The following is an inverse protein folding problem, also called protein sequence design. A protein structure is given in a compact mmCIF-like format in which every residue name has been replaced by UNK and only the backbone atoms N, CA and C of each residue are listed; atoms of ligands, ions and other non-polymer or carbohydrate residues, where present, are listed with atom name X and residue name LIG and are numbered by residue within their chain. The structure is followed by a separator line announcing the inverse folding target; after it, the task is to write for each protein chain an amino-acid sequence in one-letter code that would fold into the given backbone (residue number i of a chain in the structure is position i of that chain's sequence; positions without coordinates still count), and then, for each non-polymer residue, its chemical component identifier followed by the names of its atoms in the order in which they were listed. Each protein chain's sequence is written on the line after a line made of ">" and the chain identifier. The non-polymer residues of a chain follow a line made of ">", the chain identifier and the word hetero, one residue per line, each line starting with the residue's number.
data_IF_390954603294
#
_entry.id   IF_390954603294
#
_cell.length_a   1.000
_cell.length_b   1.000
_cell.length_c   1.000
_cell.angle_alpha   90.00
_cell.angle_beta   90.00
_cell.angle_gamma   90.00
#
_symmetry.space_group_name_H-M   'P 1'
#
loop_
_entity.id
_entity.type
_entity.pdbx_description
1 polymer ?
#
# COMPACT_ATOMS: atom_id res chain seq x y z
N UNK A 1 -5.93 10.05 10.82
CA UNK A 1 -4.71 8.90 10.28
C UNK A 1 -5.21 8.23 8.82
N UNK A 2 -4.52 8.00 8.05
CA UNK A 2 -4.41 7.82 6.77
C UNK A 2 -2.98 6.25 6.77
N UNK A 3 -3.63 5.62 5.86
CA UNK A 3 -2.53 4.58 5.62
C UNK A 3 -3.01 3.31 4.35
N UNK A 4 -1.92 3.24 3.89
CA UNK A 4 -2.34 2.26 2.19
C UNK A 4 -1.73 1.04 1.90
N UNK A 5 -1.89 0.46 1.59
CA UNK A 5 -1.04 -1.00 1.22
C UNK A 5 -1.91 -2.10 0.36
N UNK A 6 -1.09 -2.82 0.15
CA UNK A 6 -1.60 -3.70 -0.78
C UNK A 6 -1.74 -5.07 -0.15
N UNK A 7 -3.05 -6.12 -0.19
CA UNK A 7 -2.99 -6.81 0.65
C UNK A 7 -3.05 -8.14 -0.55
N UNK A 8 -1.50 -8.81 -0.19
CA UNK A 8 -1.63 -9.83 -1.32
C UNK A 8 -2.11 -11.50 -1.09
N UNK A 9 -2.77 -11.90 -2.04
CA UNK A 9 -3.09 -13.42 -2.19
C UNK A 9 -2.36 -14.19 -3.17
N UNK A 10 -3.19 -15.62 -2.98
CA UNK A 10 -2.87 -16.43 -4.19
C UNK A 10 -3.06 -16.12 -5.54
N UNK A 11 -4.14 -15.11 -5.89
CA UNK A 11 -4.62 -14.39 -7.21
C UNK A 11 -4.31 -13.09 -6.82
N UNK A 12 -4.52 -11.86 -7.93
CA UNK A 12 -4.56 -10.29 -7.40
C UNK A 12 -5.51 -9.86 -6.10
N UNK A 13 -4.63 -9.45 -5.24
CA UNK A 13 -5.44 -8.60 -4.16
C UNK A 13 -5.42 -7.21 -4.55
N UNK A 14 -5.96 -6.65 -3.54
CA UNK A 14 -6.93 -5.57 -3.36
C UNK A 14 -5.80 -4.07 -2.72
N UNK A 15 -5.40 -3.55 -3.59
CA UNK A 15 -4.75 -2.00 -2.77
C UNK A 15 -5.55 -1.71 -1.99
N UNK A 16 -5.59 -1.34 -0.97
CA UNK A 16 -6.39 -0.78 0.30
C UNK A 16 -5.82 0.53 0.49
N UNK A 17 -7.01 1.89 0.52
CA UNK A 17 -6.30 2.95 1.15
C UNK A 17 -7.76 3.47 2.28
N UNK A 18 -6.83 3.25 3.51
CA UNK A 18 -8.11 3.73 4.97
C UNK A 18 -7.52 5.25 5.10
N UNK A 19 -8.42 5.57 5.34
CA UNK A 19 -8.40 7.39 5.93
C UNK A 19 -9.62 7.41 7.14
N UNK A 20 -9.49 7.81 8.45
CA UNK A 20 -10.20 8.40 9.56
C UNK A 20 -9.92 9.72 9.84
N UNK A 21 -11.50 10.40 9.78
CA UNK A 21 -11.34 12.12 9.46
C UNK A 21 -12.78 12.17 10.33
N UNK A 22 -12.70 13.58 10.91
CA UNK A 22 -14.20 13.98 11.01
C UNK A 22 -15.26 13.96 10.01
N UNK A 23 -16.40 13.93 10.55
CA UNK A 23 -17.96 14.17 9.98
C UNK A 23 -17.41 15.05 8.39
N UNK A 24 -17.16 16.03 9.13
CA UNK A 24 -17.30 17.62 8.33
C UNK A 24 -15.83 17.49 7.27
N UNK A 25 -14.93 16.78 7.47
CA UNK A 25 -13.97 16.78 6.29
C UNK A 25 -13.89 15.28 5.63
N UNK A 26 -14.82 14.43 5.43
CA UNK A 26 -15.01 13.44 4.83
C UNK A 26 -14.93 13.85 3.20
N UNK A 27 -14.78 14.95 2.51
CA UNK A 27 -15.29 15.07 1.12
C UNK A 27 -14.16 15.66 1.08
N UNK A 28 -13.27 16.63 1.73
CA UNK A 28 -11.89 17.23 1.79
C UNK A 28 -10.82 15.96 1.62
N UNK A 29 -10.79 15.39 2.32
CA UNK A 29 -9.93 14.30 3.20
C UNK A 29 -9.88 13.22 1.43
N UNK A 30 -11.22 12.86 1.26
CA UNK A 30 -11.26 11.93 -0.14
C UNK A 30 -10.44 12.70 -1.00
N UNK A 31 -10.55 14.04 -1.41
CA UNK A 31 -10.26 14.54 -2.72
C UNK A 31 -8.89 14.91 -2.89
N UNK A 32 -7.88 14.94 -1.21
CA UNK A 32 -6.97 15.01 -0.83
C UNK A 32 -6.00 13.66 -1.21
N UNK A 33 -7.06 12.29 -0.36
CA UNK A 33 -6.50 10.93 -1.02
C UNK A 33 -6.13 10.75 -2.28
N UNK A 34 -7.47 11.17 -2.99
CA UNK A 34 -7.51 10.80 -4.74
C UNK A 34 -6.43 11.36 -5.24
N UNK A 35 -6.08 12.77 -5.02
CA UNK A 35 -5.10 13.77 -5.96
C UNK A 35 -3.75 13.25 -6.08
N UNK A 36 -3.73 12.74 -4.58
CA UNK A 36 -1.95 12.44 -4.15
C UNK A 36 -1.99 11.00 -4.51
N UNK A 37 -3.01 10.08 -4.73
CA UNK A 37 -2.62 8.65 -5.31
C UNK A 37 -2.72 8.94 -6.59
N UNK A 38 -3.28 9.62 -7.21
CA UNK A 38 -3.00 9.56 -9.22
C UNK A 38 -1.66 10.70 -9.39
N UNK A 39 -1.12 11.60 -8.41
CA UNK A 39 -0.03 12.34 -9.01
C UNK A 39 1.21 11.14 -8.21
N UNK A 40 1.07 10.24 -7.30
CA UNK A 40 1.74 9.45 -7.28
C UNK A 40 2.15 8.23 -7.90
N UNK A 41 1.01 7.86 -8.53
CA UNK A 41 1.01 7.27 -10.48
C UNK A 41 1.34 7.44 -11.17
N UNK A 42 1.01 8.91 -11.66
CA UNK A 42 1.99 9.62 -12.75
C UNK A 42 3.18 9.71 -12.79
N UNK A 43 3.62 9.98 -11.25
CA UNK A 43 4.86 10.44 -11.64
C UNK A 43 5.90 9.30 -10.62
N UNK A 44 5.26 9.05 -10.23
CA UNK A 44 6.14 8.20 -8.73
C UNK A 44 6.68 8.78 -7.21
N UNK A 45 7.37 8.19 -6.53
CA UNK A 45 7.91 8.48 -5.46
C UNK A 45 8.86 9.80 -5.83
N UNK A 46 9.46 10.82 -4.72
CA UNK A 46 10.57 11.31 -4.81
C UNK A 46 11.99 10.57 -4.44
N UNK A 47 13.15 10.55 -4.77
CA UNK A 47 13.76 9.38 -4.86
C UNK A 47 14.34 9.50 -3.70
N UNK A 48 14.20 10.74 -2.82
CA UNK A 48 14.03 10.94 -1.15
C UNK A 48 13.81 10.07 -0.37
N UNK A 49 12.26 9.63 -0.70
CA UNK A 49 10.92 9.22 -0.20
C UNK A 49 11.61 7.59 -0.30
N UNK A 50 11.98 7.31 -1.93
CA UNK A 50 12.11 5.86 -2.07
C UNK A 50 13.73 5.46 -1.21
N UNK A 51 14.62 6.22 -1.18
CA UNK A 51 15.27 6.15 0.23
C UNK A 51 15.04 5.81 1.30
N UNK A 52 14.32 6.50 2.25
CA UNK A 52 13.34 6.37 3.53
C UNK A 52 13.31 4.91 3.80
N UNK A 53 12.38 4.84 2.44
CA UNK A 53 10.96 3.53 2.43
C UNK A 53 12.44 2.35 2.42
N UNK A 54 13.74 2.34 1.45
CA UNK A 54 14.19 1.32 1.69
C UNK A 54 15.22 1.64 2.76
N UNK A 55 15.44 2.24 3.49
CA UNK A 55 16.53 1.72 5.02
C UNK A 55 15.05 1.60 5.93
N UNK A 56 14.16 1.65 6.11
CA UNK A 56 13.00 1.92 7.18
C UNK A 56 12.78 -0.18 6.69
N UNK A 57 12.56 -0.75 5.83
CA UNK A 57 12.76 -2.09 5.30
C UNK A 57 13.81 -2.93 5.41
N UNK A 58 14.71 -2.30 5.34
CA UNK A 58 16.19 -3.24 5.15
C UNK A 58 16.57 -3.25 6.97
N UNK A 59 16.48 -1.90 7.30
CA UNK A 59 17.18 -1.57 8.73
C UNK A 59 15.66 -2.14 9.87
N UNK A 60 14.83 -2.73 9.30
CA UNK A 60 13.46 -3.22 10.06
C UNK A 60 13.85 -5.05 9.95
N UNK A 61 14.29 -5.36 9.21
CA UNK A 61 14.38 -6.80 8.30
C UNK A 61 14.64 -7.55 9.80
N UNK A 62 15.64 -7.11 10.36
CA UNK A 62 16.16 -8.69 11.52
C UNK A 62 15.25 -8.36 12.48
N UNK A 63 14.73 -7.44 12.81
CA UNK A 63 13.79 -7.26 14.01
C UNK A 63 12.36 -8.02 13.68
N UNK A 64 12.30 -7.76 12.26
CA UNK A 64 10.62 -8.50 11.85
C UNK A 64 10.66 -10.18 11.77
N UNK A 65 12.02 -10.62 12.06
CA UNK A 65 12.71 -12.05 11.70
C UNK A 65 12.59 -12.41 13.52
N UNK A 66 13.06 -11.49 14.09
CA UNK A 66 12.97 -11.71 15.61
C UNK A 66 12.11 -12.58 16.30
N UNK A 67 12.43 -13.72 16.53
CA UNK A 67 11.39 -14.28 17.41
C UNK A 67 10.99 -15.84 16.61
N UNK A 68 10.82 -17.13 17.26
CA UNK A 68 9.92 -17.90 16.53
C UNK A 68 8.52 -18.07 15.82
N UNK A 69 8.22 -17.30 16.71
CA UNK A 69 6.96 -16.73 15.95
C UNK A 69 7.00 -15.96 14.92
N UNK A 70 7.38 -14.60 14.45
CA UNK A 70 7.72 -14.16 13.78
C UNK A 70 8.41 -15.01 12.41
N UNK A 71 9.40 -15.52 12.62
CA UNK A 71 9.84 -16.49 11.45
C UNK A 71 9.11 -17.59 11.02
N UNK A 72 8.20 -18.19 11.90
CA UNK A 72 7.38 -19.14 11.29
C UNK A 72 6.31 -18.64 10.58
N UNK A 73 6.10 -17.41 10.91
CA UNK A 73 4.98 -16.27 9.97
C UNK A 73 5.61 -16.03 8.60
N UNK A 74 6.98 -15.75 8.94
CA UNK A 74 7.84 -15.35 7.18
C UNK A 74 7.96 -16.76 6.74
N UNK A 75 8.49 -17.74 7.00
CA UNK A 75 8.54 -18.95 6.24
C UNK A 75 6.75 -19.68 5.73
N UNK A 76 5.74 -19.26 6.39
CA UNK A 76 4.46 -19.25 6.14
C UNK A 76 3.78 -18.99 5.08
N UNK A 77 4.49 -17.61 4.89
CA UNK A 77 4.18 -16.59 4.14
C UNK A 77 5.08 -16.81 2.32
N UNK A 78 6.59 -17.50 3.03
CA UNK A 78 7.32 -17.87 1.59
C UNK A 78 6.16 -19.02 1.08
N UNK A 79 6.13 -19.82 1.72
CA UNK A 79 5.65 -21.16 1.43
C UNK A 79 4.38 -21.04 0.56
N UNK A 80 3.07 -20.27 1.19
CA UNK A 80 2.07 -19.94 0.86
C UNK A 80 1.62 -19.53 -0.60
N UNK A 81 3.05 -18.68 -0.71
CA UNK A 81 3.15 -17.76 -2.20
C UNK A 81 4.03 -18.52 -3.10
N UNK A 82 4.51 -19.10 -2.74
CA UNK A 82 5.44 -19.86 -3.60
C UNK A 82 6.91 -19.53 -3.87
N UNK A 83 7.61 -18.81 -2.74
CA UNK A 83 8.24 -17.73 -2.95
C UNK A 83 9.74 -19.10 -2.91
N UNK A 84 10.84 -18.54 -3.62
CA UNK A 84 11.81 -19.16 -3.49
C UNK A 84 12.62 -19.37 -1.87
N UNK A 85 13.13 -20.53 -2.00
CA UNK A 85 13.94 -21.00 -0.46
C UNK A 85 14.58 -20.06 0.28
N UNK A 86 15.89 -19.38 -0.72
CA UNK A 86 16.13 -18.33 -0.32
C UNK A 86 15.69 -16.76 -0.33
N UNK A 87 14.80 -16.79 -0.26
CA UNK A 87 14.22 -15.29 -0.67
C UNK A 87 14.41 -14.68 0.48
N UNK A 88 14.51 -14.76 2.03
CA UNK A 88 14.99 -14.17 3.16
C UNK A 88 16.58 -13.91 2.79
N UNK A 89 17.21 -14.65 2.55
CA UNK A 89 18.83 -14.46 2.46
C UNK A 89 18.77 -13.32 1.36
N UNK A 90 17.86 -13.13 -0.14
CA UNK A 90 18.45 -12.11 -0.89
C UNK A 90 17.38 -11.01 -0.81
N UNK A 91 16.49 -10.85 0.28
CA UNK A 91 15.66 -10.06 0.58
C UNK A 91 16.15 -8.49 0.16
N UNK A 92 17.13 -8.18 1.21
CA UNK A 92 17.98 -6.70 1.73
C UNK A 92 18.46 -6.58 0.13
N UNK A 93 19.12 -7.30 -0.45
CA UNK A 93 19.77 -7.24 -2.09
C UNK A 93 19.20 -6.87 -2.67
N UNK A 94 17.73 -7.71 -2.78
CA UNK A 94 16.66 -6.91 -3.75
C UNK A 94 15.78 -5.63 -3.52
N UNK A 95 15.50 -5.24 -2.22
CA UNK A 95 15.17 -3.98 -1.82
C UNK A 95 16.29 -3.21 -1.80
N UNK A 96 17.45 -2.83 -2.38
CA UNK A 96 18.43 -1.98 -2.35
C UNK A 96 18.30 -1.80 -4.13
N UNK A 97 18.18 -3.26 -4.71
CA UNK A 97 18.29 -3.11 -6.26
C UNK A 97 16.86 -2.71 -7.07
N UNK A 98 15.84 -1.64 -5.95
CA UNK A 98 14.41 -1.39 -6.61
C UNK A 98 15.19 -0.21 -6.88
N UNK A 99 14.75 0.53 -8.10
CA UNK A 99 15.14 1.60 -8.59
C UNK A 99 13.55 2.71 -8.92
N UNK A 100 13.70 3.66 -8.54
CA UNK A 100 12.69 4.65 -9.24
C UNK A 100 11.61 4.44 -10.32
N UNK A 101 12.16 3.58 -11.61
CA UNK A 101 11.55 3.92 -12.91
C UNK A 101 10.92 2.53 -12.13
N UNK A 102 11.18 1.44 -11.86
CA UNK A 102 10.30 0.01 -11.43
C UNK A 102 9.30 0.28 -10.31
N UNK A 103 9.50 1.10 -9.10
CA UNK A 103 8.56 1.81 -8.50
C UNK A 103 7.11 2.13 -9.26
N UNK A 104 7.75 3.60 -10.03
CA UNK A 104 6.73 4.14 -11.11
C UNK A 104 6.37 3.27 -11.67
N UNK A 105 6.56 1.86 -12.73
CA UNK A 105 5.84 1.26 -13.52
C UNK A 105 4.81 0.14 -12.58
N UNK A 106 5.37 -0.42 -10.92
CA UNK A 106 4.48 -0.93 -10.70
C UNK A 106 3.35 -0.34 -10.08
N UNK A 107 3.78 1.32 -10.04
CA UNK A 107 1.93 1.98 -9.19
C UNK A 107 1.13 1.92 -10.73
N UNK A 108 1.84 2.38 -11.93
CA UNK A 108 1.11 2.58 -12.93
C UNK A 108 0.59 1.34 -13.16
N UNK A 109 0.61 -0.24 -13.64
CA UNK A 109 0.39 -1.33 -13.42
C UNK A 109 -0.65 -1.63 -12.36
N UNK A 110 -0.71 -1.92 -11.04
CA UNK A 110 -1.24 -2.06 -10.13
C UNK A 110 -2.41 -0.90 -9.47
N UNK A 111 -2.19 0.31 -9.79
CA UNK A 111 -3.16 1.08 -8.93
C UNK A 111 -3.54 2.14 -9.91
N UNK A 112 -4.97 2.13 -9.99
CA UNK A 112 -5.72 2.28 -11.24
C UNK A 112 -6.54 3.54 -10.33
N UNK A 113 -6.22 4.54 -9.98
CA UNK A 113 -7.11 5.99 -8.65
C UNK A 113 -8.67 5.74 -9.47
N UNK A 114 -8.98 6.01 -11.08
CA UNK A 114 -10.34 6.43 -11.24
C UNK A 114 -11.25 4.88 -11.07
N UNK A 115 -10.29 3.74 -11.18
CA UNK A 115 -11.35 2.24 -10.98
C UNK A 115 -11.76 2.21 -9.56
N UNK A 116 -11.09 2.79 -8.44
CA UNK A 116 -10.93 2.88 -6.83
C UNK A 116 -12.80 2.70 -6.65
N UNK A 117 -12.98 2.13 -5.81
CA UNK A 117 -14.15 1.69 -5.01
C UNK A 117 -14.26 2.58 -3.65
N UNK A 118 -15.13 3.19 -3.23
CA UNK A 118 -14.86 4.28 -1.96
C UNK A 118 -16.12 3.83 -1.42
N UNK A 119 -15.81 3.36 0.21
CA UNK A 119 -16.76 3.04 1.12
C UNK A 119 -16.37 4.30 2.16
N UNK A 120 -17.67 4.89 2.55
CA UNK A 120 -17.70 5.55 3.80
C UNK A 120 -18.41 5.02 4.75
N UNK A 121 -18.20 4.98 6.00
CA UNK A 121 -18.68 4.35 7.65
C UNK A 121 -18.79 5.50 8.28
N UNK A 122 -19.60 6.24 9.03
CA UNK A 122 -20.24 7.53 9.84
C UNK A 122 -21.33 8.21 9.25
N UNK A 123 -21.09 9.73 9.57
CA UNK A 123 -22.14 10.58 9.10
C UNK A 123 -23.29 10.91 9.71
N UNK A 124 -23.66 12.25 9.77
CA UNK A 124 -25.22 12.41 10.43
C UNK A 124 -26.44 10.98 9.16
N UNK A 125 -26.88 10.09 9.96
CA UNK A 125 -28.15 9.64 8.82
C UNK A 125 -29.12 10.24 8.93
N UNK A 126 -29.39 11.87 8.62
CA UNK A 126 -30.37 12.41 7.99
C UNK A 126 -30.35 13.11 6.86
N UNK A 127 -29.16 13.09 6.49
CA UNK A 127 -28.90 13.41 5.13
C UNK A 127 -29.04 11.85 3.96
N UNK A 128 -29.90 11.94 3.05
CA UNK A 128 -29.82 10.94 1.80
C UNK A 128 -28.79 11.62 0.47
N UNK A 129 -27.56 10.65 0.81
CA UNK A 129 -26.66 11.28 -0.29
C UNK A 129 -27.42 10.79 -1.87
N UNK A 130 -27.37 12.00 -2.27
CA UNK A 130 -27.97 12.02 -3.72
C UNK A 130 -27.15 10.79 -4.12
N UNK A 131 -27.55 9.87 -4.94
CA UNK A 131 -26.77 9.22 -5.94
C UNK A 131 -26.51 9.93 -7.26
N UNK A 132 -25.10 10.37 -7.42
CA UNK A 132 -24.76 11.23 -8.70
C UNK A 132 -24.79 10.33 -9.48
N UNK A 133 -25.71 10.19 -10.54
CA UNK A 133 -26.09 9.18 -11.59
C UNK A 133 -25.24 9.53 -12.51
N UNK A 134 -24.97 8.82 -13.61
CA UNK A 134 -24.40 9.04 -15.08
C UNK A 134 -23.21 8.82 -15.51
#
# INVERSE_FOLDING_TARGET
>A
GAYSGCSPMRQAGPFLLNLQTRNDQVDTALQVAQTTLRELTANGPAAQTLEEARQNITGGFALDLAGNGKLASALGAIAFHGLPLDYLQNYIGTMNGIGLEQVKAAWQRHVQPDRSITVIVGGDQTAPKSAAGS
#
